data_IF_479510034198
#
_entry.id   IF_479510034198
#
_cell.length_a   1.000
_cell.length_b   1.000
_cell.length_c   1.000
_cell.angle_alpha   90.00
_cell.angle_beta   90.00
_cell.angle_gamma   90.00
#
_symmetry.space_group_name_H-M   'P 1'
#
loop_
_entity.id
_entity.type
_entity.pdbx_description
1 polymer ?
#
# COMPACT_ATOMS: atom_id res chain seq x y z
N UNK A 1 5.26 -15.19 -17.61
CA UNK A 1 4.71 -14.86 -17.31
C UNK A 1 5.74 -13.49 -16.32
N UNK A 2 5.53 -12.29 -16.70
CA UNK A 2 6.34 -11.35 -15.94
C UNK A 2 6.43 -10.99 -14.74
N UNK A 3 7.75 -11.12 -14.04
CA UNK A 3 7.99 -11.66 -12.48
C UNK A 3 7.73 -9.91 -11.67
N UNK A 4 7.83 -8.92 -12.62
CA UNK A 4 7.43 -7.80 -11.60
C UNK A 4 5.87 -7.42 -12.17
N UNK A 5 5.69 -7.43 -12.94
CA UNK A 5 3.66 -7.58 -13.42
C UNK A 5 3.01 -8.46 -12.13
N UNK A 6 3.82 -9.24 -11.42
CA UNK A 6 2.81 -10.02 -10.56
C UNK A 6 3.02 -9.51 -9.09
N UNK A 7 4.26 -8.46 -8.92
CA UNK A 7 4.78 -7.76 -7.57
C UNK A 7 3.84 -6.51 -7.76
N UNK A 8 3.84 -6.41 -8.84
CA UNK A 8 2.73 -4.87 -8.83
C UNK A 8 1.40 -4.59 -9.10
N UNK A 9 1.13 -5.81 -9.45
CA UNK A 9 -0.68 -6.23 -9.32
C UNK A 9 -0.96 -5.99 -7.42
N UNK A 10 -0.11 -7.11 -7.26
CA UNK A 10 0.02 -7.20 -5.24
C UNK A 10 0.06 -6.01 -4.58
N UNK A 11 1.23 -4.97 -5.07
CA UNK A 11 1.24 -3.76 -4.65
C UNK A 11 -0.21 -2.92 -4.40
N UNK A 12 -0.79 -2.85 -6.04
CA UNK A 12 -1.97 -2.65 -6.42
C UNK A 12 -3.28 -2.42 -5.39
N UNK A 13 -3.20 -4.43 -5.34
CA UNK A 13 -4.30 -4.45 -4.71
C UNK A 13 -4.15 -4.45 -2.82
N UNK A 14 -2.99 -4.48 -2.48
CA UNK A 14 -2.63 -3.95 -1.25
C UNK A 14 -3.27 -2.55 -0.96
N UNK A 15 -2.71 -0.93 -1.83
CA UNK A 15 -3.21 0.13 -1.85
C UNK A 15 -4.75 0.17 -2.11
N UNK A 16 -5.24 -0.35 -2.72
CA UNK A 16 -6.96 -0.56 -2.64
C UNK A 16 -7.17 -1.01 -1.76
N UNK A 17 -6.93 -1.89 -1.11
CA UNK A 17 -7.43 -2.60 0.64
C UNK A 17 -7.13 -1.43 1.18
N UNK A 18 -5.85 -0.82 1.09
CA UNK A 18 -5.87 0.42 2.39
C UNK A 18 -6.18 1.23 2.30
N UNK A 19 -6.56 1.85 0.73
CA UNK A 19 -8.16 3.14 0.78
C UNK A 19 -9.29 2.57 1.10
N UNK A 20 -9.49 1.66 0.86
CA UNK A 20 -11.05 0.97 1.53
C UNK A 20 -10.90 0.62 3.08
N UNK A 21 -10.46 0.70 3.83
CA UNK A 21 -10.28 0.54 5.09
C UNK A 21 -10.02 1.52 5.70
N UNK A 22 -9.72 3.01 5.35
CA UNK A 22 -8.90 4.21 5.50
C UNK A 22 -10.50 5.64 5.09
N UNK A 23 -10.99 4.82 4.49
CA UNK A 23 -12.09 5.57 3.48
C UNK A 23 -12.92 6.87 4.70
N UNK A 24 -13.44 5.57 6.33
CA UNK A 24 -14.10 6.59 6.92
C UNK A 24 -13.55 7.72 7.65
N UNK A 25 -13.79 8.51 8.65
CA UNK A 25 -13.48 9.13 9.54
C UNK A 25 -12.12 8.56 10.27
N UNK A 26 -11.40 9.71 10.53
CA UNK A 26 -9.80 9.48 11.26
C UNK A 26 -10.41 8.88 12.65
N UNK A 27 -11.18 9.19 12.95
CA UNK A 27 -12.12 8.77 14.66
C UNK A 27 -12.64 7.49 14.56
N UNK A 28 -13.17 7.09 13.56
CA UNK A 28 -13.89 5.61 13.22
C UNK A 28 -12.53 4.63 13.10
N UNK A 29 -11.40 5.23 12.31
CA UNK A 29 -9.73 4.06 12.41
C UNK A 29 -9.36 4.13 13.36
N UNK A 30 -9.54 5.35 14.22
CA UNK A 30 -8.29 5.00 15.86
C UNK A 30 -9.38 4.28 16.54
N UNK A 31 -10.50 4.20 17.03
CA UNK A 31 -11.42 3.29 17.51
C UNK A 31 -11.06 1.82 16.91
N UNK A 32 -10.88 1.19 15.86
CA UNK A 32 -10.64 0.20 14.92
C UNK A 32 -9.68 -0.93 15.32
N UNK A 33 -8.98 -1.20 16.37
CA UNK A 33 -8.01 -1.95 16.01
C UNK A 33 -7.60 -3.17 14.97
N UNK A 34 -8.71 -3.78 14.80
CA UNK A 34 -9.28 -5.04 13.61
C UNK A 34 -8.57 -3.87 12.47
N UNK A 35 -8.99 -2.56 11.92
CA UNK A 35 -8.92 -2.20 10.73
C UNK A 35 -7.41 -1.55 11.11
N UNK A 36 -7.16 -1.25 12.06
CA UNK A 36 -5.37 -0.93 12.06
C UNK A 36 -4.57 -2.03 11.46
N UNK A 37 -4.96 -3.08 12.83
CA UNK A 37 -4.02 -4.77 12.48
C UNK A 37 -4.17 -4.70 10.44
N UNK A 38 -5.51 -4.67 10.20
CA UNK A 38 -5.52 -5.43 8.73
C UNK A 38 -4.62 -4.26 7.42
N UNK A 39 -4.89 -3.06 8.15
CA UNK A 39 -4.10 -2.02 7.29
C UNK A 39 -2.45 -2.04 7.57
N UNK A 40 -1.65 -2.57 9.03
CA UNK A 40 -0.88 -2.62 8.98
C UNK A 40 0.04 -3.84 8.40
N UNK A 41 -0.94 -4.86 8.54
CA UNK A 41 -0.51 -6.18 7.89
C UNK A 41 -0.62 -5.70 5.68
N UNK A 42 -1.58 -5.05 5.52
CA UNK A 42 -1.43 -4.79 4.20
C UNK A 42 -0.28 -4.02 3.98
N UNK A 43 0.70 -3.21 4.54
CA UNK A 43 1.83 -2.61 4.64
C UNK A 43 3.03 -3.18 4.37
N UNK A 44 3.18 -3.47 5.33
CA UNK A 44 3.94 -5.20 5.75
C UNK A 44 4.32 -5.88 4.46
N UNK A 45 3.04 -6.60 3.65
CA UNK A 45 2.93 -7.04 2.60
C UNK A 45 3.14 -6.68 0.97
N UNK A 46 2.91 -5.26 1.14
CA UNK A 46 3.44 -4.11 0.21
C UNK A 46 4.76 -3.96 0.35
N UNK A 47 5.25 -3.52 1.39
CA UNK A 47 6.80 -3.19 1.44
C UNK A 47 7.79 -4.83 0.81
N UNK A 48 7.12 -5.74 1.75
CA UNK A 48 7.73 -7.10 0.88
C UNK A 48 8.16 -7.52 -0.50
N UNK A 49 6.56 -7.05 -1.14
CA UNK A 49 6.32 -7.00 -2.38
C UNK A 49 7.52 -6.40 -3.26
N UNK A 50 7.80 -4.87 -2.83
CA UNK A 50 8.71 -4.06 -3.15
C UNK A 50 10.35 -4.35 -3.23
N UNK A 51 11.01 -5.24 -2.42
CA UNK A 51 11.75 -5.71 -2.37
C UNK A 51 11.69 -6.90 -3.80
N UNK A 52 11.41 -7.44 -4.58
CA UNK A 52 11.48 -8.16 -5.47
C UNK A 52 10.78 -7.79 -6.33
N UNK A 53 10.80 -6.76 -6.56
CA UNK A 53 11.10 -6.01 -7.97
C UNK A 53 12.52 -5.64 -8.42
N UNK A 54 12.46 -5.47 -10.08
CA UNK A 54 13.52 -5.02 -10.74
C UNK A 54 13.50 -3.51 -10.34
N UNK A 55 15.08 -2.65 -10.68
CA UNK A 55 15.35 -1.82 -9.86
C UNK A 55 14.69 -0.89 -10.49
N UNK A 56 14.13 -0.80 -11.92
CA UNK A 56 13.46 -0.09 -12.64
C UNK A 56 12.00 -0.20 -12.53
N UNK A 57 11.82 -0.87 -11.57
CA UNK A 57 10.15 -0.57 -10.86
C UNK A 57 10.12 -0.25 -9.47
N UNK A 58 11.22 -0.82 -8.52
CA UNK A 58 11.61 0.21 -7.59
C UNK A 58 11.45 1.49 -7.30
N UNK A 59 12.11 2.08 -8.38
CA UNK A 59 12.19 3.16 -8.50
C UNK A 59 10.85 3.99 -9.45
N UNK A 60 10.02 3.06 -9.75
CA UNK A 60 8.41 3.96 -10.49
C UNK A 60 7.80 3.19 -8.92
N UNK A 61 7.59 2.59 -8.52
CA UNK A 61 7.29 2.81 -7.05
C UNK A 61 7.43 3.43 -5.77
N UNK A 62 8.45 3.95 -5.81
CA UNK A 62 8.77 4.90 -5.07
C UNK A 62 8.35 6.26 -5.36
N UNK A 63 8.25 6.83 -6.23
CA UNK A 63 8.05 7.76 -6.96
C UNK A 63 6.56 7.85 -6.78
N UNK A 64 5.86 6.98 -7.19
CA UNK A 64 4.01 6.61 -6.61
C UNK A 64 3.41 6.85 -5.31
N UNK A 65 4.81 6.22 -4.74
CA UNK A 65 4.12 5.45 -3.40
C UNK A 65 4.60 7.62 -2.39
N UNK A 66 5.39 8.20 -3.10
CA UNK A 66 5.49 9.83 -2.46
C UNK A 66 4.04 10.78 -3.20
N UNK A 67 4.18 10.11 -4.37
CA UNK A 67 2.97 11.38 -4.69
C UNK A 67 1.75 10.65 -3.65
N UNK A 68 1.57 9.98 -3.49
CA UNK A 68 0.63 9.24 -2.59
C UNK A 68 0.50 9.69 -1.03
N UNK A 69 1.44 9.74 -0.41
CA UNK A 69 1.79 10.44 0.46
C UNK A 69 1.61 12.23 1.08
N UNK A 70 1.42 12.66 0.16
CA UNK A 70 0.93 14.01 -0.32
C UNK A 70 -0.23 13.86 -0.35
N UNK A 71 -1.06 13.21 -0.14
CA UNK A 71 -2.68 13.14 -0.89
C UNK A 71 -3.42 12.36 0.27
N UNK A 72 -2.73 11.95 1.58
CA UNK A 72 -3.33 11.23 2.44
C UNK A 72 -3.00 11.59 4.12
N UNK A 73 -2.30 12.79 4.17
CA UNK A 73 -1.51 13.23 5.06
C UNK A 73 -2.31 15.01 5.05
N UNK A 74 -3.93 14.79 5.41
CA UNK A 74 -5.26 15.91 5.22
C UNK A 74 -5.66 15.30 6.06
#
# INVERSE_FOLDING_TARGET
MNRDKVYLEHILECLIKINQYTRKDRECFLEDDLIQDAVLRRLQTMAESTQWLSDDFKIKVIAVLSIMENRYLV
#
